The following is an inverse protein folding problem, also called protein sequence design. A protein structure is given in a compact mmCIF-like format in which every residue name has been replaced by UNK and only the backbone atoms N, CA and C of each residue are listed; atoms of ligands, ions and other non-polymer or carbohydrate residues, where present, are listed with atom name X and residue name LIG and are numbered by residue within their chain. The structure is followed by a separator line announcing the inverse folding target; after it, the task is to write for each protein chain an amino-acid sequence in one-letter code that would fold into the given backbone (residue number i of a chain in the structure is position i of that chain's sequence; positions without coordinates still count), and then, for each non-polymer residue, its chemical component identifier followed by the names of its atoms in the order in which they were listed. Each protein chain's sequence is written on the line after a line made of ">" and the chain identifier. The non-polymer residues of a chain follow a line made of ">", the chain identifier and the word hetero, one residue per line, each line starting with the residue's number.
data_IF_875682279001
#
_entry.id   IF_875682279001
#
_cell.length_a   1.000
_cell.length_b   1.000
_cell.length_c   1.000
_cell.angle_alpha   90.00
_cell.angle_beta   90.00
_cell.angle_gamma   90.00
#
_symmetry.space_group_name_H-M   'P 1'
#
loop_
_entity.id
_entity.type
_entity.pdbx_description
1 polymer ?
#
# COMPACT_ATOMS: atom_id res chain seq x y z
N UNK A 1 -50.78 -5.57 -22.23
CA UNK A 1 -49.69 -6.35 -21.40
C UNK A 1 -50.01 -6.14 -19.94
N UNK A 2 -50.59 -7.12 -19.15
CA UNK A 2 -50.59 -7.18 -17.77
C UNK A 2 -49.39 -6.72 -16.86
N UNK A 3 -49.58 -6.47 -15.35
CA UNK A 3 -48.60 -5.59 -14.88
C UNK A 3 -48.01 -6.58 -14.66
N UNK A 4 -48.52 -7.68 -14.27
CA UNK A 4 -47.69 -9.41 -14.29
C UNK A 4 -46.62 -9.21 -15.23
N UNK A 5 -46.77 -9.48 -16.68
CA UNK A 5 -46.44 -9.59 -17.57
C UNK A 5 -44.80 -8.32 -17.47
N UNK A 6 -45.19 -7.25 -17.44
CA UNK A 6 -44.19 -6.43 -17.17
C UNK A 6 -43.16 -6.67 -16.23
N UNK A 7 -43.78 -7.67 -15.03
CA UNK A 7 -42.89 -7.53 -13.53
C UNK A 7 -42.29 -8.12 -14.11
N UNK A 8 -42.30 -9.09 -14.95
CA UNK A 8 -42.03 -10.80 -15.34
C UNK A 8 -40.59 -10.15 -16.11
N UNK A 9 -41.18 -9.56 -17.34
CA UNK A 9 -40.36 -9.13 -17.91
C UNK A 9 -39.09 -8.09 -17.70
N UNK A 10 -39.09 -7.27 -16.26
CA UNK A 10 -37.91 -6.51 -15.55
C UNK A 10 -37.59 -7.51 -15.25
N UNK A 11 -38.08 -8.61 -14.81
CA UNK A 11 -37.16 -9.57 -13.73
C UNK A 11 -36.13 -10.65 -14.36
N UNK A 12 -37.02 -10.59 -15.88
CA UNK A 12 -35.77 -11.24 -16.76
C UNK A 12 -35.03 -10.51 -17.11
N UNK A 13 -34.87 -9.17 -17.23
CA UNK A 13 -34.03 -8.24 -18.21
C UNK A 13 -32.07 -8.25 -17.00
N UNK A 14 -33.35 -8.09 -15.36
CA UNK A 14 -32.17 -8.08 -14.34
C UNK A 14 -31.55 -9.48 -14.37
N UNK A 15 -31.79 -10.38 -14.47
CA UNK A 15 -31.16 -11.40 -14.57
C UNK A 15 -30.82 -12.19 -15.38
N UNK A 16 -31.00 -11.28 -16.56
CA UNK A 16 -30.01 -11.46 -18.23
C UNK A 16 -28.78 -10.44 -17.76
N UNK A 17 -29.04 -9.33 -17.41
CA UNK A 17 -27.80 -8.57 -16.35
C UNK A 17 -26.54 -9.09 -15.43
N UNK A 18 -27.39 -9.57 -15.28
CA UNK A 18 -26.51 -10.24 -13.60
C UNK A 18 -25.84 -11.41 -14.66
N UNK A 19 -26.27 -12.45 -15.11
CA UNK A 19 -25.68 -13.12 -16.23
C UNK A 19 -24.26 -12.66 -16.54
N UNK A 20 -24.82 -11.61 -17.56
CA UNK A 20 -23.63 -11.04 -18.12
C UNK A 20 -22.66 -10.80 -17.13
N UNK A 21 -23.26 -10.11 -16.56
CA UNK A 21 -21.79 -9.47 -15.17
C UNK A 21 -21.03 -10.48 -15.12
N UNK A 22 -21.66 -11.81 -14.77
CA UNK A 22 -20.81 -12.96 -14.12
C UNK A 22 -19.95 -13.16 -14.96
N UNK A 23 -20.36 -13.63 -16.49
CA UNK A 23 -20.00 -13.84 -17.83
C UNK A 23 -18.36 -12.86 -17.63
N UNK A 24 -18.83 -11.20 -17.27
CA UNK A 24 -17.45 -10.52 -17.65
C UNK A 24 -16.67 -10.41 -16.90
N UNK A 25 -17.22 -11.02 -15.29
CA UNK A 25 -16.31 -11.56 -14.02
C UNK A 25 -15.15 -12.77 -14.32
N UNK A 26 -15.99 -13.32 -15.44
CA UNK A 26 -15.62 -14.75 -15.01
C UNK A 26 -14.19 -14.33 -16.44
N UNK A 27 -14.84 -13.89 -17.17
CA UNK A 27 -13.90 -13.61 -18.63
C UNK A 27 -12.73 -12.78 -17.59
N UNK A 28 -12.74 -11.55 -16.96
CA UNK A 28 -12.11 -10.83 -16.48
C UNK A 28 -10.95 -11.74 -15.00
N UNK A 29 -11.82 -12.73 -14.37
CA UNK A 29 -10.75 -13.80 -14.16
C UNK A 29 -9.93 -14.30 -15.20
N UNK A 30 -10.03 -15.23 -15.45
CA UNK A 30 -9.22 -16.18 -16.68
C UNK A 30 -8.30 -15.49 -17.36
N UNK A 31 -8.30 -14.46 -17.87
CA UNK A 31 -7.58 -13.02 -18.67
C UNK A 31 -6.27 -12.57 -17.07
N UNK A 32 -7.11 -11.91 -16.14
CA UNK A 32 -5.81 -12.05 -14.83
C UNK A 32 -5.29 -13.03 -15.06
N UNK A 33 -5.63 -14.24 -14.92
CA UNK A 33 -4.81 -15.77 -14.43
C UNK A 33 -4.14 -15.95 -15.46
N UNK A 34 -4.45 -15.99 -16.92
CA UNK A 34 -3.74 -16.44 -17.85
C UNK A 34 -2.47 -15.57 -18.29
N UNK A 35 -2.73 -14.51 -17.86
CA UNK A 35 -1.56 -13.01 -17.56
C UNK A 35 -1.04 -13.23 -16.83
N UNK A 36 -1.46 -13.81 -15.49
CA UNK A 36 -0.24 -13.99 -14.48
C UNK A 36 0.61 -15.04 -14.82
N UNK A 37 -0.04 -16.41 -15.20
CA UNK A 37 0.81 -17.58 -15.02
C UNK A 37 1.67 -17.40 -16.38
N UNK A 38 1.50 -16.62 -17.80
CA UNK A 38 2.66 -16.60 -18.92
C UNK A 38 3.15 -15.58 -18.42
N UNK A 39 3.02 -14.54 -17.55
CA UNK A 39 4.29 -13.47 -16.70
C UNK A 39 4.89 -14.30 -16.16
N UNK A 40 4.64 -15.35 -15.19
CA UNK A 40 5.25 -15.85 -14.44
C UNK A 40 6.16 -16.94 -15.29
N UNK A 41 5.79 -17.77 -16.35
CA UNK A 41 6.27 -18.75 -17.04
C UNK A 41 7.90 -17.66 -17.63
N UNK A 42 7.32 -16.87 -18.12
CA UNK A 42 8.12 -16.11 -19.12
C UNK A 42 9.45 -15.18 -18.07
N UNK A 43 9.07 -15.23 -17.06
CA UNK A 43 9.88 -14.86 -15.80
C UNK A 43 10.89 -16.13 -15.59
N UNK A 44 10.64 -17.13 -15.74
CA UNK A 44 11.53 -18.30 -15.92
C UNK A 44 12.41 -18.61 -16.98
N UNK A 45 12.00 -18.48 -18.12
CA UNK A 45 12.61 -18.62 -19.56
C UNK A 45 13.65 -17.40 -19.67
N UNK A 46 13.12 -16.10 -19.73
CA UNK A 46 13.93 -14.84 -20.16
C UNK A 46 15.33 -14.72 -18.60
N UNK A 47 15.06 -15.70 -17.61
CA UNK A 47 16.25 -15.11 -16.75
C UNK A 47 16.55 -14.20 -15.82
N UNK A 48 15.38 -13.23 -15.87
CA UNK A 48 14.50 -12.45 -14.42
C UNK A 48 14.64 -13.32 -13.68
N UNK A 49 14.85 -12.30 -12.03
CA UNK A 49 14.93 -13.39 -10.73
C UNK A 49 13.59 -13.51 -10.04
N UNK A 50 12.95 -14.39 -10.88
CA UNK A 50 11.62 -15.18 -9.95
C UNK A 50 12.18 -16.37 -9.86
N UNK A 51 13.11 -17.14 -10.35
CA UNK A 51 13.31 -18.48 -9.68
C UNK A 51 14.21 -18.89 -8.39
N UNK A 52 15.36 -17.87 -8.08
CA UNK A 52 15.14 -17.80 -6.59
C UNK A 52 14.73 -17.66 -5.80
N UNK A 53 12.97 -17.36 -5.91
CA UNK A 53 12.23 -17.66 -5.01
C UNK A 53 11.26 -19.35 -4.59
N UNK A 54 11.34 -19.61 -6.10
CA UNK A 54 10.68 -20.32 -6.03
C UNK A 54 11.46 -21.78 -6.24
N UNK A 55 12.88 -22.28 -6.06
CA UNK A 55 13.65 -23.10 -5.84
C UNK A 55 14.08 -22.79 -4.46
N UNK A 56 13.80 -21.83 -3.67
CA UNK A 56 14.78 -21.44 -2.12
C UNK A 56 13.12 -21.81 -1.48
N UNK A 57 11.95 -22.07 -2.15
CA UNK A 57 10.80 -22.54 -1.32
C UNK A 57 10.74 -24.00 -0.96
N UNK A 58 11.38 -24.24 -2.65
CA UNK A 58 10.72 -26.13 -2.86
C UNK A 58 12.14 -26.39 -1.46
N UNK A 59 12.98 -26.05 -1.95
CA UNK A 59 14.39 -26.75 -0.85
C UNK A 59 14.11 -26.45 0.60
N UNK A 60 13.03 -25.44 0.87
CA UNK A 60 12.99 -25.26 2.38
C UNK A 60 11.71 -26.09 2.98
N UNK A 61 10.91 -26.61 1.96
CA UNK A 61 9.91 -27.19 1.95
C UNK A 61 10.20 -28.89 2.35
N UNK A 62 11.58 -29.34 1.21
CA UNK A 62 12.00 -30.24 1.03
C UNK A 62 12.71 -30.62 2.71
N UNK A 63 13.58 -29.19 3.15
CA UNK A 63 14.03 -29.35 4.36
C UNK A 63 12.90 -30.16 5.34
N UNK A 64 11.96 -29.19 5.43
CA UNK A 64 10.92 -29.19 6.54
C UNK A 64 10.71 -30.51 6.49
N UNK A 65 9.80 -31.35 5.37
CA UNK A 65 9.89 -32.80 4.85
C UNK A 65 10.62 -33.95 6.14
N UNK A 66 12.31 -33.38 5.46
CA UNK A 66 13.15 -34.27 6.12
C UNK A 66 13.45 -33.87 7.44
N UNK A 67 13.56 -32.64 8.38
CA UNK A 67 13.54 -33.05 9.60
C UNK A 67 12.46 -33.59 10.24
N UNK A 68 10.79 -33.22 9.73
CA UNK A 68 9.83 -34.11 10.41
C UNK A 68 10.11 -35.53 10.35
N UNK A 69 10.22 -35.67 9.17
CA UNK A 69 10.78 -37.48 8.85
C UNK A 69 11.73 -37.99 10.53
N UNK A 70 12.57 -36.86 10.78
CA UNK A 70 13.75 -37.05 12.10
C UNK A 70 13.27 -37.33 13.37
N UNK A 71 11.54 -36.56 13.37
CA UNK A 71 11.77 -35.69 14.75
C UNK A 71 11.62 -34.98 15.28
N UNK A 72 12.51 -34.01 14.34
CA UNK A 72 12.70 -32.87 14.77
C UNK A 72 12.04 -31.17 14.23
N UNK A 73 11.72 -30.79 14.98
CA UNK A 73 11.65 -29.28 14.40
C UNK A 73 12.64 -28.28 13.57
N UNK A 74 12.30 -28.25 12.53
CA UNK A 74 12.40 -27.48 11.58
C UNK A 74 13.18 -25.83 11.71
N UNK A 75 11.90 -25.46 12.44
CA UNK A 75 11.97 -23.94 13.20
C UNK A 75 13.34 -23.94 14.29
N UNK A 76 13.56 -24.37 15.01
CA UNK A 76 14.78 -24.98 16.20
C UNK A 76 16.09 -25.30 15.47
N UNK A 77 15.76 -25.75 14.71
CA UNK A 77 17.26 -26.82 13.79
C UNK A 77 17.72 -25.14 13.20
N UNK A 78 16.57 -24.68 12.26
CA UNK A 78 16.98 -23.50 11.50
C UNK A 78 17.77 -22.44 12.76
N UNK A 79 16.91 -22.46 13.62
CA UNK A 79 17.40 -21.11 14.62
C UNK A 79 18.78 -21.74 15.12
N UNK A 80 19.00 -22.76 15.88
CA UNK A 80 20.03 -22.94 16.25
C UNK A 80 21.52 -22.92 15.49
N UNK A 81 21.46 -23.06 13.96
CA UNK A 81 22.39 -22.49 13.33
C UNK A 81 22.64 -20.70 12.67
N UNK A 82 21.64 -20.16 13.56
CA UNK A 82 21.74 -18.71 13.31
C UNK A 82 23.19 -18.20 14.61
N UNK A 83 23.88 -17.25 14.09
CA UNK A 83 24.90 -16.32 15.07
C UNK A 83 24.19 -15.36 15.18
N UNK A 84 24.61 -15.08 16.57
CA UNK A 84 24.28 -13.87 17.11
C UNK A 84 24.60 -12.61 16.55
N UNK A 85 25.64 -12.61 15.60
CA UNK A 85 25.68 -11.46 14.45
C UNK A 85 25.00 -11.31 13.37
N UNK A 86 24.71 -12.89 12.88
CA UNK A 86 23.44 -13.00 12.01
C UNK A 86 22.28 -12.39 12.32
N UNK A 87 21.66 -12.66 13.45
CA UNK A 87 20.38 -11.98 13.97
C UNK A 87 20.35 -10.71 14.22
N UNK A 88 21.45 -9.68 14.75
CA UNK A 88 21.38 -8.40 14.82
C UNK A 88 21.33 -8.00 13.63
N UNK A 89 22.05 -8.25 12.50
CA UNK A 89 22.22 -7.61 10.97
C UNK A 89 20.79 -8.09 10.48
N UNK A 90 20.06 -8.93 10.48
CA UNK A 90 18.80 -9.06 10.09
C UNK A 90 17.78 -8.78 10.73
N UNK A 91 17.89 -8.12 11.85
CA UNK A 91 16.88 -7.40 12.61
C UNK A 91 17.26 -5.96 12.12
N UNK A 92 18.04 -5.32 12.10
CA UNK A 92 18.44 -4.13 11.59
C UNK A 92 17.69 -3.67 9.62
N UNK A 93 18.05 -5.14 9.10
CA UNK A 93 17.63 -5.07 7.95
C UNK A 93 16.28 -5.22 7.59
N UNK A 94 15.14 -5.42 8.78
CA UNK A 94 13.81 -5.93 8.36
C UNK A 94 13.17 -4.30 8.62
N UNK A 95 11.94 -4.15 7.47
CA UNK A 95 11.40 -2.75 7.52
C UNK A 95 10.83 -2.83 8.77
N UNK A 96 10.60 -2.09 9.32
CA UNK A 96 10.08 -1.28 11.01
C UNK A 96 8.62 -1.27 10.88
N UNK A 97 8.13 -0.64 9.43
CA UNK A 97 6.84 -0.38 9.19
C UNK A 97 6.22 -0.91 7.84
N UNK A 98 5.92 -2.41 7.54
CA UNK A 98 5.62 -3.20 6.55
C UNK A 98 4.28 -3.27 6.57
N UNK A 99 3.80 -2.53 5.20
CA UNK A 99 2.54 -1.99 4.71
C UNK A 99 1.70 -4.06 4.75
N UNK A 100 0.47 -3.60 5.78
CA UNK A 100 -0.40 -5.19 6.30
C UNK A 100 -1.38 -5.29 5.31
N UNK A 101 -1.55 -4.17 4.38
CA UNK A 101 -2.74 -4.03 3.49
C UNK A 101 -3.91 -3.29 3.63
N UNK A 102 -4.74 -2.91 3.26
CA UNK A 102 -5.96 -2.13 3.36
C UNK A 102 -6.59 -2.88 4.45
N UNK A 103 -6.75 -1.95 5.77
CA UNK A 103 -8.12 -2.94 6.60
C UNK A 103 -8.96 -1.82 6.65
N UNK A 104 -8.99 -0.76 6.99
CA UNK A 104 -10.25 0.44 7.08
C UNK A 104 -9.14 2.06 6.54
N UNK A 105 -10.49 2.85 5.93
CA UNK A 105 -9.75 4.22 5.21
C UNK A 105 -9.09 5.15 6.56
N UNK A 106 -9.95 5.21 7.78
CA UNK A 106 -9.29 5.62 9.16
C UNK A 106 -7.91 5.24 9.06
N UNK A 107 -7.64 3.75 9.05
CA UNK A 107 -6.37 3.29 9.45
C UNK A 107 -5.34 3.49 8.34
N UNK A 108 -5.53 3.64 7.04
CA UNK A 108 -4.98 4.17 6.10
C UNK A 108 -4.44 6.03 6.04
N UNK A 109 -5.56 6.80 6.44
CA UNK A 109 -5.72 8.02 6.53
C UNK A 109 -4.91 8.52 7.69
N UNK A 110 -4.81 7.83 9.09
CA UNK A 110 -4.15 7.82 10.36
C UNK A 110 -1.91 7.52 9.67
N UNK A 111 -2.34 6.35 8.68
CA UNK A 111 -0.74 6.06 8.00
C UNK A 111 -0.16 7.00 7.40
N UNK A 112 -1.06 7.65 6.60
CA UNK A 112 -0.90 8.63 5.61
C UNK A 112 -0.29 10.15 6.78
N UNK A 113 -1.39 10.40 7.60
CA UNK A 113 -1.25 11.71 8.23
C UNK A 113 0.01 11.46 9.37
N UNK A 114 0.25 10.60 9.84
CA UNK A 114 1.78 9.75 10.76
C UNK A 114 3.13 9.99 9.61
N UNK A 115 2.87 9.59 8.68
CA UNK A 115 4.09 9.86 7.49
C UNK A 115 4.83 11.25 7.52
N UNK A 116 3.16 12.12 6.97
CA UNK A 116 3.44 13.56 6.69
C UNK A 116 3.75 14.09 7.86
N UNK A 117 3.61 14.22 8.62
CA UNK A 117 4.07 14.81 10.07
C UNK A 117 5.60 13.94 10.01
N UNK A 118 5.56 13.30 10.32
CA UNK A 118 7.11 12.90 10.73
C UNK A 118 8.47 13.82 9.11
N UNK A 119 7.66 13.16 7.97
CA UNK A 119 8.41 14.17 6.84
C UNK A 119 8.35 16.11 7.34
N UNK A 120 7.24 16.76 7.71
CA UNK A 120 7.53 18.28 8.31
C UNK A 120 8.73 18.17 9.03
N UNK A 121 9.59 19.44 8.45
CA UNK A 121 10.06 20.03 9.43
C UNK A 121 10.36 21.75 9.69
N UNK A 122 10.12 21.61 10.83
CA UNK A 122 9.70 23.14 11.42
C UNK A 122 10.77 24.36 10.94
N UNK A 123 10.37 25.32 11.35
CA UNK A 123 11.88 26.72 10.83
C UNK A 123 11.78 27.08 11.89
N UNK A 124 12.43 26.52 13.20
CA UNK A 124 12.56 27.42 14.42
C UNK A 124 12.68 29.32 14.21
N UNK A 125 13.40 29.84 13.43
CA UNK A 125 14.02 30.98 13.02
C UNK A 125 12.18 31.20 12.55
N UNK A 126 11.14 31.22 12.07
CA UNK A 126 10.37 31.88 11.65
C UNK A 126 9.00 31.98 12.65
N UNK A 127 9.19 30.66 13.28
CA UNK A 127 8.45 30.09 15.13
C UNK A 127 9.26 31.29 15.85
N UNK A 128 10.23 31.91 16.36
CA UNK A 128 10.25 32.06 17.36
C UNK A 128 10.45 33.97 16.84
N UNK A 129 10.56 34.22 15.14
CA UNK A 129 10.00 35.65 15.18
C UNK A 129 8.43 35.90 14.95
N UNK A 130 7.67 34.70 14.86
CA UNK A 130 6.19 35.11 15.09
C UNK A 130 5.84 35.08 16.21
N UNK A 131 6.22 34.41 17.32
CA UNK A 131 6.14 34.22 18.92
C UNK A 131 5.94 35.94 19.45
N UNK A 132 7.46 36.15 18.70
CA UNK A 132 7.71 37.41 19.38
C UNK A 132 6.45 38.91 18.63
N UNK A 133 6.63 39.04 17.69
CA UNK A 133 5.27 39.79 17.30
C UNK A 133 3.92 39.81 17.57
N UNK A 134 3.35 38.22 17.72
CA UNK A 134 1.96 38.60 18.30
C UNK A 134 2.00 38.55 19.54
N UNK A 135 2.95 38.55 20.60
CA UNK A 135 3.11 38.52 22.05
C UNK A 135 2.39 36.96 22.31
N UNK A 136 2.84 36.74 24.02
CA UNK A 136 2.77 34.97 24.23
C UNK A 136 1.13 34.99 24.24
N UNK A 137 0.15 36.12 24.51
CA UNK A 137 -1.08 35.55 25.06
C UNK A 137 -1.96 35.68 23.80
N UNK A 138 -1.41 36.23 22.62
CA UNK A 138 -2.42 35.50 21.50
C UNK A 138 -1.83 34.33 20.79
N UNK A 139 -0.13 34.10 20.80
CA UNK A 139 0.54 33.37 19.99
C UNK A 139 -0.34 31.40 20.70
N UNK A 140 -0.32 31.71 22.01
CA UNK A 140 -0.82 30.20 22.91
C UNK A 140 -2.15 30.53 22.84
N UNK A 141 -3.06 30.37 21.77
CA UNK A 141 -4.62 30.94 21.24
C UNK A 141 -5.27 30.01 22.13
N UNK A 142 -6.13 30.37 22.92
CA UNK A 142 -7.46 29.12 23.73
C UNK A 142 -8.70 29.39 22.47
N UNK A 143 -9.54 28.83 23.35
CA UNK A 143 -11.05 28.69 22.70
C UNK A 143 -11.32 30.04 22.78
N UNK A 144 -10.87 31.48 23.37
CA UNK A 144 -11.63 32.76 23.74
C UNK A 144 -11.01 34.06 23.36
N UNK A 145 -9.64 33.17 22.08
CA UNK A 145 -9.22 34.67 21.63
C UNK A 145 -9.42 34.73 20.63
N UNK A 146 -9.41 36.27 20.53
CA UNK A 146 -10.05 37.23 19.41
C UNK A 146 -8.38 37.97 19.08
N UNK A 147 -8.68 37.09 17.38
CA UNK A 147 -7.16 37.83 16.53
C UNK A 147 -6.76 36.61 15.78
N UNK A 148 -6.73 35.18 15.93
CA UNK A 148 -6.44 34.43 15.05
C UNK A 148 -6.61 34.10 13.41
N UNK A 149 -7.83 34.58 13.16
CA UNK A 149 -8.38 34.66 11.58
C UNK A 149 -7.86 35.40 10.58
N UNK A 150 -6.78 36.66 11.31
CA UNK A 150 -6.43 37.61 9.77
C UNK A 150 -4.99 37.01 9.56
N UNK A 151 -4.33 36.18 9.88
CA UNK A 151 -3.25 35.79 9.33
C UNK A 151 -2.95 35.59 7.70
N UNK A 152 -2.03 35.99 7.29
CA UNK A 152 -1.78 35.57 6.12
C UNK A 152 -0.55 35.53 5.75
N UNK A 153 0.02 34.43 4.62
CA UNK A 153 1.15 33.80 5.05
C UNK A 153 1.34 34.33 3.60
N UNK A 154 2.97 34.14 4.00
CA UNK A 154 4.20 34.22 3.05
C UNK A 154 3.93 33.24 1.22
N UNK A 155 3.81 33.91 0.50
CA UNK A 155 3.96 33.68 -1.10
C UNK A 155 4.42 32.21 -0.82
N UNK A 156 5.71 32.55 -0.29
CA UNK A 156 7.09 30.58 -0.11
C UNK A 156 6.09 30.02 0.57
N UNK A 157 5.62 29.88 1.56
CA UNK A 157 5.37 29.02 2.69
C UNK A 157 3.79 28.27 1.85
N UNK A 158 3.31 29.48 1.36
CA UNK A 158 1.89 28.40 -0.02
C UNK A 158 2.75 27.68 -1.12
N UNK A 159 4.12 28.38 -1.38
CA UNK A 159 4.15 27.20 -2.56
C UNK A 159 5.20 26.14 -1.81
N UNK A 160 5.40 26.40 -1.15
CA UNK A 160 5.95 24.74 -0.07
C UNK A 160 4.55 23.85 0.30
N UNK A 161 3.75 24.48 0.85
CA UNK A 161 2.69 23.52 0.74
C UNK A 161 2.27 23.13 -0.15
N UNK A 162 1.93 24.05 -1.35
CA UNK A 162 1.72 23.32 -2.71
C UNK A 162 2.27 22.39 -3.27
N UNK A 163 4.17 22.50 -3.23
CA UNK A 163 4.33 21.25 -3.78
C UNK A 163 4.41 19.45 -2.70
N UNK A 164 3.96 19.79 -1.73
CA UNK A 164 3.80 18.84 -1.02
C UNK A 164 2.40 18.33 -1.11
N UNK A 165 1.68 18.82 -1.50
CA UNK A 165 0.21 18.40 -2.25
C UNK A 165 0.23 18.01 -3.16
N UNK A 166 1.04 18.29 -4.32
CA UNK A 166 1.38 17.19 -5.55
C UNK A 166 2.29 16.15 -5.42
N UNK A 167 3.29 16.16 -4.22
CA UNK A 167 4.12 14.91 -3.80
C UNK A 167 2.60 13.92 -3.24
N UNK A 168 1.96 14.37 -2.64
CA UNK A 168 1.18 13.42 -2.45
C UNK A 168 0.17 12.81 -3.49
N UNK A 169 -0.36 13.75 -4.33
CA UNK A 169 -1.12 13.38 -5.52
C UNK A 169 -0.45 12.33 -6.04
N UNK A 170 0.94 12.65 -6.95
CA UNK A 170 2.04 12.00 -6.93
C UNK A 170 1.73 10.43 -6.73
N UNK A 171 2.14 10.67 -4.92
CA UNK A 171 1.90 9.19 -4.68
C UNK A 171 0.73 8.63 -4.39
N UNK A 172 -0.69 8.97 -4.24
CA UNK A 172 -1.77 8.55 -4.87
C UNK A 172 -1.78 8.17 -6.21
N UNK A 173 -1.45 8.86 -7.03
CA UNK A 173 -1.85 8.38 -8.70
C UNK A 173 -1.27 6.24 -8.52
N UNK A 174 0.36 6.63 -7.64
CA UNK A 174 1.45 5.48 -8.24
C UNK A 174 0.75 4.34 -6.77
N UNK A 175 -0.28 4.58 -6.24
CA UNK A 175 -0.99 3.69 -5.24
C UNK A 175 -1.64 2.47 -5.89
N UNK A 176 -2.00 2.79 -7.49
CA UNK A 176 -2.01 1.26 -7.89
C UNK A 176 -1.29 1.33 -9.61
N UNK A 177 -0.27 0.22 -9.21
CA UNK A 177 0.99 0.08 -10.03
C UNK A 177 0.32 -0.92 -11.38
N UNK A 178 0.31 -0.19 -12.41
CA UNK A 178 0.03 -1.10 -13.66
C UNK A 178 0.97 -1.83 -14.17
N UNK A 179 0.73 -3.12 -13.90
CA UNK A 179 1.97 -4.17 -14.00
C UNK A 179 2.63 -4.18 -15.38
N UNK A 180 3.89 -4.12 -16.37
CA UNK A 180 4.23 -4.23 -17.31
C UNK A 180 3.12 -5.08 -18.51
N UNK A 181 2.41 -4.55 -19.49
CA UNK A 181 1.97 -5.07 -20.15
C UNK A 181 3.02 -5.46 -21.53
N UNK A 182 3.22 -6.88 -21.77
CA UNK A 182 4.19 -7.03 -22.66
C UNK A 182 3.24 -7.24 -24.09
N UNK A 183 3.51 -6.50 -25.47
CA UNK A 183 2.60 -6.73 -26.39
C UNK A 183 2.92 -7.73 -27.36
N UNK A 184 4.27 -8.83 -26.86
CA UNK A 184 4.54 -10.14 -27.78
C UNK A 184 4.32 -11.40 -27.54
N UNK A 185 2.52 -10.47 -26.81
CA UNK A 185 1.79 -11.72 -26.40
C UNK A 185 0.17 -11.75 -27.53
N UNK A 186 0.48 -11.87 -28.76
CA UNK A 186 -0.36 -11.72 -30.16
C UNK A 186 -0.24 -13.16 -30.88
#
# INVERSE_FOLDING_TARGET
>A
MSDIEKANDIKADRLFRLRNLHLKMNGARKLNNQERIASRNYCLQTGRPNNQGSNTKKSRRNSRRNWRHRGEDYNIVKMRNWTAEEVEHWERKKKKNPDTGFADFEQASYRQYQRLTKQMKPNLKEYTGEKEKLGEEVFYAGTNTLGTTDHKDTPEAISRMVEDLDKQIAKRAKYSSRRVHDEDIT
#
